data_IF_416274782922
#
_entry.id   IF_416274782922
#
_cell.length_a   1.000
_cell.length_b   1.000
_cell.length_c   1.000
_cell.angle_alpha   90.00
_cell.angle_beta   90.00
_cell.angle_gamma   90.00
#
_symmetry.space_group_name_H-M   'P 1'
#
loop_
_entity.id
_entity.type
_entity.pdbx_description
1 polymer ?
#
# COMPACT_ATOMS: atom_id res chain seq x y z
N UNK A 1 20.75 37.21 -45.56
CA UNK A 1 22.01 36.01 -44.97
C UNK A 1 21.96 37.25 -43.26
N UNK A 2 20.66 36.69 -42.29
CA UNK A 2 20.71 37.33 -40.84
C UNK A 2 20.66 36.09 -40.34
N UNK A 3 20.18 35.35 -40.45
CA UNK A 3 19.73 33.98 -39.19
C UNK A 3 20.79 33.21 -38.59
N UNK A 4 22.07 33.05 -39.08
CA UNK A 4 23.18 32.73 -38.45
C UNK A 4 23.74 33.26 -37.08
N UNK A 5 23.51 34.68 -36.91
CA UNK A 5 24.04 35.85 -36.06
C UNK A 5 23.31 35.24 -34.73
N UNK A 6 22.12 35.20 -34.69
CA UNK A 6 21.19 34.85 -33.71
C UNK A 6 21.37 33.43 -32.71
N UNK A 7 21.74 32.10 -33.63
CA UNK A 7 21.62 31.36 -32.67
C UNK A 7 23.10 31.25 -32.07
N UNK A 8 24.11 31.95 -32.58
CA UNK A 8 25.53 31.80 -31.91
C UNK A 8 25.62 32.80 -30.71
N UNK A 9 24.46 33.45 -30.81
CA UNK A 9 24.60 34.47 -29.55
C UNK A 9 23.95 33.86 -28.45
N UNK A 10 22.76 32.65 -28.83
CA UNK A 10 21.54 32.21 -28.11
C UNK A 10 22.70 30.96 -27.07
N UNK A 11 23.29 30.29 -28.03
CA UNK A 11 24.65 29.26 -27.53
C UNK A 11 25.36 29.57 -26.32
N UNK A 12 25.63 30.70 -26.92
CA UNK A 12 26.94 31.14 -26.26
C UNK A 12 25.96 31.75 -24.63
N UNK A 13 25.23 32.37 -24.29
CA UNK A 13 24.20 32.66 -23.55
C UNK A 13 23.80 31.19 -22.33
N UNK A 14 23.54 30.24 -23.49
CA UNK A 14 23.04 29.05 -22.82
C UNK A 14 24.39 28.14 -21.88
N UNK A 15 25.44 28.36 -22.49
CA UNK A 15 26.78 27.65 -22.26
C UNK A 15 27.47 28.63 -21.02
N UNK A 16 27.31 29.73 -20.63
CA UNK A 16 27.32 30.75 -19.82
C UNK A 16 26.43 30.74 -18.58
N UNK A 17 24.90 30.07 -18.82
CA UNK A 17 24.12 30.02 -17.90
C UNK A 17 24.05 28.62 -17.09
N UNK A 18 24.62 27.26 -17.91
CA UNK A 18 25.53 25.96 -17.12
C UNK A 18 26.55 26.34 -17.16
N UNK A 19 27.40 27.13 -17.07
CA UNK A 19 28.95 27.37 -16.21
C UNK A 19 28.69 28.05 -14.81
N UNK A 20 27.89 29.00 -14.97
CA UNK A 20 27.93 30.01 -13.79
C UNK A 20 26.59 28.40 -12.67
N UNK A 21 25.88 27.95 -13.43
CA UNK A 21 25.26 27.08 -12.27
C UNK A 21 26.01 25.53 -11.92
N UNK A 22 26.92 24.98 -12.62
CA UNK A 22 27.97 24.24 -12.11
C UNK A 22 28.91 24.95 -10.96
N UNK A 23 29.21 26.71 -11.12
CA UNK A 23 30.35 27.03 -9.70
C UNK A 23 29.41 27.71 -8.98
N UNK A 24 27.69 27.43 -9.04
CA UNK A 24 26.75 27.21 -7.75
C UNK A 24 26.87 26.19 -7.36
N UNK A 25 26.64 24.88 -8.09
CA UNK A 25 26.81 23.71 -6.79
C UNK A 25 28.21 23.26 -6.57
N UNK A 26 29.19 23.31 -7.24
CA UNK A 26 30.53 23.58 -6.44
C UNK A 26 30.59 24.15 -5.25
N UNK A 27 30.21 25.71 -4.99
CA UNK A 27 30.39 26.63 -4.18
C UNK A 27 29.64 25.79 -3.16
N UNK A 28 28.07 25.30 -3.29
CA UNK A 28 27.26 24.60 -2.24
C UNK A 28 27.58 23.49 -1.57
N UNK A 29 28.52 22.38 -2.72
CA UNK A 29 29.08 21.29 -1.82
C UNK A 29 30.25 21.69 -0.79
N UNK A 30 31.17 22.65 -1.27
CA UNK A 30 32.17 22.86 -0.13
C UNK A 30 31.71 23.48 0.96
N UNK A 31 30.74 23.99 0.93
CA UNK A 31 30.03 24.86 2.25
C UNK A 31 29.56 23.34 3.11
N UNK A 32 28.74 22.46 2.53
CA UNK A 32 28.43 21.03 2.76
C UNK A 32 29.49 20.43 3.88
N UNK A 33 30.45 20.28 2.69
CA UNK A 33 32.01 18.99 3.22
C UNK A 33 32.41 20.10 4.91
N UNK A 34 32.33 21.26 4.58
CA UNK A 34 33.01 21.83 5.79
C UNK A 34 32.01 21.78 7.16
N UNK A 35 30.70 21.64 6.93
CA UNK A 35 30.07 21.78 7.88
C UNK A 35 29.42 20.67 8.75
N UNK A 36 30.14 19.29 7.56
CA UNK A 36 30.19 17.80 8.30
C UNK A 36 31.64 17.93 8.82
N UNK A 37 32.89 18.71 8.75
CA UNK A 37 34.03 18.42 9.53
C UNK A 37 34.42 19.13 10.85
N UNK A 38 32.91 19.45 10.87
CA UNK A 38 33.19 20.49 12.27
C UNK A 38 32.46 19.75 13.68
N UNK A 39 31.50 19.07 13.20
CA UNK A 39 31.05 17.87 13.50
C UNK A 39 31.29 17.08 14.23
N UNK A 40 32.81 16.94 13.90
CA UNK A 40 33.13 15.11 14.58
C UNK A 40 34.34 15.80 15.15
N UNK A 41 33.99 15.87 16.58
CA UNK A 41 35.48 16.32 17.59
C UNK A 41 35.01 15.03 18.30
N UNK A 42 35.92 13.69 18.79
CA UNK A 42 35.81 12.58 19.98
C UNK A 42 36.10 13.44 20.75
N UNK A 43 35.28 13.01 21.75
CA UNK A 43 35.22 13.24 23.48
C UNK A 43 35.84 11.89 23.67
N UNK A 44 37.05 12.74 24.31
CA UNK A 44 37.95 11.48 25.10
C UNK A 44 37.37 10.77 26.75
N UNK A 45 37.60 9.61 26.78
CA UNK A 45 37.42 9.23 27.88
C UNK A 45 37.56 9.65 29.10
N UNK A 46 37.10 9.46 30.47
CA UNK A 46 38.30 8.48 31.73
C UNK A 46 37.45 7.14 32.45
N UNK A 47 38.35 6.42 32.44
CA UNK A 47 38.04 5.41 33.37
C UNK A 47 37.78 5.57 34.99
N UNK A 48 37.14 4.62 35.50
CA UNK A 48 38.07 4.17 36.90
C UNK A 48 36.85 3.00 37.23
N UNK A 49 37.17 2.12 37.52
CA UNK A 49 37.30 0.71 38.20
C UNK A 49 36.34 0.48 39.56
N UNK A 50 35.86 -0.80 39.95
CA UNK A 50 36.09 -1.43 40.66
C UNK A 50 34.74 -2.53 41.10
N UNK A 51 34.61 -3.84 40.58
CA UNK A 51 35.18 -4.62 41.76
C UNK A 51 34.05 -5.13 42.95
N UNK A 52 33.90 -6.21 42.75
CA UNK A 52 33.52 -7.45 43.80
C UNK A 52 32.60 -7.45 43.97
N UNK A 53 31.87 -8.82 44.39
CA UNK A 53 32.18 -10.04 44.08
C UNK A 53 30.81 -10.61 44.58
N UNK A 54 30.54 -11.95 43.92
CA UNK A 54 29.57 -13.36 44.43
C UNK A 54 30.37 -14.03 45.78
N UNK A 55 29.45 -14.47 46.88
CA UNK A 55 29.59 -15.74 46.33
C UNK A 55 28.04 -16.84 46.98
N UNK A 56 27.86 -17.56 46.43
CA UNK A 56 27.62 -18.74 46.56
C UNK A 56 27.04 -19.41 48.20
N UNK A 57 26.50 -20.89 47.67
CA UNK A 57 25.92 -22.11 48.79
C UNK A 57 25.08 -21.98 49.17
N UNK A 58 23.82 -23.29 48.92
CA UNK A 58 23.90 -24.04 48.72
C UNK A 58 22.85 -24.94 50.13
N UNK A 59 22.15 -25.69 49.68
CA UNK A 59 21.57 -27.32 50.26
C UNK A 59 20.57 -27.00 51.36
N UNK A 60 19.95 -27.58 51.67
CA UNK A 60 19.93 -29.14 51.74
C UNK A 60 18.04 -29.54 52.04
N UNK A 61 17.97 -30.58 51.44
CA UNK A 61 16.36 -31.16 51.50
C UNK A 61 16.07 -31.18 53.15
N UNK A 62 14.50 -31.96 53.58
CA UNK A 62 14.23 -33.20 53.95
C UNK A 62 12.88 -33.06 54.11
N UNK A 63 12.11 -34.73 53.71
CA UNK A 63 11.47 -35.13 53.97
C UNK A 63 9.98 -34.86 55.15
N UNK A 64 8.48 -35.20 54.61
CA UNK A 64 7.78 -36.02 55.11
C UNK A 64 6.66 -35.65 54.64
N UNK A 65 5.70 -36.56 54.19
CA UNK A 65 4.00 -36.98 53.70
C UNK A 65 4.20 -37.90 55.42
N UNK A 66 2.94 -37.80 55.37
CA UNK A 66 1.19 -37.74 54.83
C UNK A 66 -0.33 -37.55 55.77
N UNK A 67 -0.66 -36.56 55.25
CA UNK A 67 -2.23 -36.71 55.82
C UNK A 67 -3.62 -36.50 54.86
N UNK A 68 -4.48 -37.30 54.29
CA UNK A 68 -5.51 -37.54 53.50
C UNK A 68 -6.56 -36.69 54.42
N UNK A 69 -7.49 -35.46 53.70
CA UNK A 69 -8.68 -35.59 53.77
C UNK A 69 -8.97 -35.03 52.18
N UNK A 70 -9.93 -35.78 51.94
CA UNK A 70 -10.81 -35.16 50.76
C UNK A 70 -11.63 -33.67 51.00
N UNK A 71 -11.54 -32.62 49.46
CA UNK A 71 -12.37 -31.14 49.40
C UNK A 71 -12.81 -31.72 48.19
N UNK A 72 -13.80 -31.56 47.77
CA UNK A 72 -14.73 -31.48 46.34
C UNK A 72 -14.21 -30.25 45.56
N UNK A 73 -13.70 -30.71 44.74
CA UNK A 73 -13.15 -29.89 43.16
C UNK A 73 -14.54 -29.20 43.11
N UNK A 74 -14.48 -27.45 43.75
CA UNK A 74 -15.10 -26.73 42.95
C UNK A 74 -14.17 -25.87 41.94
N UNK A 75 -14.53 -27.00 40.81
CA UNK A 75 -13.94 -26.12 39.31
C UNK A 75 -14.49 -24.63 39.27
N UNK A 76 -13.55 -23.76 39.54
CA UNK A 76 -14.17 -22.42 39.59
C UNK A 76 -13.33 -22.19 37.80
N UNK A 77 -14.36 -22.43 37.05
CA UNK A 77 -14.28 -21.57 35.73
C UNK A 77 -13.95 -20.48 35.73
N UNK A 78 -12.94 -20.24 35.08
CA UNK A 78 -12.54 -18.56 34.54
C UNK A 78 -13.54 -18.28 33.93
N UNK A 79 -14.14 -17.19 34.07
CA UNK A 79 -14.74 -16.53 32.77
C UNK A 79 -13.91 -16.47 31.56
N UNK A 80 -14.45 -17.38 30.75
CA UNK A 80 -14.05 -17.42 29.37
C UNK A 80 -14.02 -16.21 28.58
N UNK A 81 -12.90 -14.96 28.56
CA UNK A 81 -12.64 -13.82 27.91
C UNK A 81 -13.69 -13.86 26.52
N UNK A 82 -14.53 -12.75 26.33
CA UNK A 82 -15.29 -13.20 25.36
C UNK A 82 -14.66 -13.33 23.94
N UNK A 83 -15.15 -14.54 23.04
CA UNK A 83 -14.21 -14.22 22.33
C UNK A 83 -13.96 -13.40 20.91
N UNK A 84 -12.24 -13.13 20.49
CA UNK A 84 -12.43 -11.73 19.87
C UNK A 84 -12.99 -11.87 18.75
N UNK A 85 -13.98 -10.66 18.26
CA UNK A 85 -14.35 -11.03 16.82
C UNK A 85 -13.37 -11.04 15.63
N UNK A 86 -14.07 -12.34 15.02
CA UNK A 86 -13.00 -12.21 13.68
C UNK A 86 -12.81 -10.82 12.88
N UNK A 87 -11.34 -11.19 12.10
CA UNK A 87 -11.16 -10.00 11.52
C UNK A 87 -11.51 -10.63 9.93
N UNK A 88 -11.11 -9.61 8.92
CA UNK A 88 -11.50 -10.45 7.30
C UNK A 88 -10.13 -11.31 7.35
N UNK A 89 -8.59 -11.32 7.71
CA UNK A 89 -7.77 -11.98 7.44
C UNK A 89 -7.90 -13.13 8.16
N UNK A 90 -8.56 -13.64 9.37
CA UNK A 90 -8.90 -14.73 10.52
C UNK A 90 -10.07 -15.37 9.35
N UNK A 91 -11.24 -14.84 8.44
CA UNK A 91 -11.89 -15.46 7.71
C UNK A 91 -11.28 -15.71 6.38
N UNK A 92 -10.74 -15.11 5.53
CA UNK A 92 -9.99 -15.42 4.31
C UNK A 92 -8.90 -15.81 4.53
N UNK A 93 -7.82 -15.67 5.11
CA UNK A 93 -6.49 -15.95 5.03
C UNK A 93 -6.06 -14.79 4.04
N UNK A 94 -4.83 -15.39 3.44
CA UNK A 94 -4.15 -14.72 2.73
C UNK A 94 -4.74 -15.23 1.59
N UNK A 95 -5.00 -13.49 0.19
CA UNK A 95 -5.61 -14.11 -1.20
C UNK A 95 -4.77 -14.95 -2.31
N UNK A 96 -5.56 -15.85 -2.81
CA UNK A 96 -5.07 -16.61 -4.06
C UNK A 96 -5.28 -16.17 -5.22
N UNK A 97 -5.00 -16.67 -6.40
CA UNK A 97 -5.92 -16.41 -7.24
C UNK A 97 -6.11 -17.81 -8.01
N UNK A 98 -7.39 -18.15 -8.32
CA UNK A 98 -8.00 -19.53 -8.82
C UNK A 98 -8.77 -19.40 -9.74
N UNK A 99 -8.60 -19.75 -10.66
CA UNK A 99 -9.37 -19.79 -12.14
C UNK A 99 -9.92 -18.09 -12.36
N UNK A 100 -9.02 -17.68 -12.15
CA UNK A 100 -9.38 -16.23 -12.69
C UNK A 100 -10.18 -15.44 -11.22
N UNK A 101 -10.08 -16.25 -10.45
CA UNK A 101 -10.83 -15.13 -9.51
C UNK A 101 -9.99 -15.45 -7.88
N UNK A 102 -10.06 -14.48 -7.31
CA UNK A 102 -9.35 -13.71 -5.91
C UNK A 102 -10.50 -14.66 -4.95
N UNK A 103 -9.62 -15.71 -4.49
CA UNK A 103 -9.87 -16.80 -2.90
C UNK A 103 -9.83 -16.33 -1.70
N UNK A 104 -9.95 -16.24 -0.95
CA UNK A 104 -9.45 -16.78 0.77
C UNK A 104 -8.78 -18.00 0.97
N UNK A 105 -7.49 -18.24 1.15
CA UNK A 105 -6.90 -19.59 1.27
C UNK A 105 -7.25 -20.62 1.95
N UNK A 106 -8.11 -19.88 3.47
CA UNK A 106 -8.66 -20.47 4.64
C UNK A 106 -10.39 -21.11 4.12
N UNK A 107 -10.65 -20.29 3.43
CA UNK A 107 -12.19 -20.65 2.92
C UNK A 107 -12.18 -20.95 1.55
N UNK A 108 -11.47 -21.00 0.61
CA UNK A 108 -11.76 -20.62 -1.05
C UNK A 108 -13.29 -20.17 -1.75
N UNK A 109 -13.58 -19.48 -0.70
CA UNK A 109 -14.95 -18.12 -1.52
C UNK A 109 -13.62 -16.56 -1.90
N UNK A 110 -14.66 -16.47 -2.59
CA UNK A 110 -14.26 -15.15 -3.39
C UNK A 110 -14.49 -14.21 -1.88
N UNK A 111 -13.34 -13.82 -2.20
CA UNK A 111 -12.62 -12.48 -1.27
C UNK A 111 -12.77 -10.92 -2.03
N UNK A 112 -14.17 -10.71 -0.98
CA UNK A 112 -14.85 -9.01 -1.35
C UNK A 112 -14.60 -8.06 -0.39
N UNK A 113 -13.40 -7.39 -0.34
CA UNK A 113 -12.91 -6.62 0.65
C UNK A 113 -13.29 -4.75 0.14
N UNK A 114 -13.44 -4.43 0.71
CA UNK A 114 -13.57 -2.95 0.62
C UNK A 114 -13.06 -1.52 1.53
N UNK A 115 -11.95 -0.61 1.18
CA UNK A 115 -11.69 0.41 1.73
C UNK A 115 -11.26 1.73 1.05
N UNK A 116 -9.69 2.01 1.72
CA UNK A 116 -9.33 3.08 1.00
C UNK A 116 -7.75 2.83 0.64
N UNK A 117 -7.37 4.23 -0.42
CA UNK A 117 -5.85 4.41 -0.54
C UNK A 117 -5.88 5.30 0.22
N UNK A 118 -4.60 5.31 0.75
CA UNK A 118 -3.72 6.60 1.54
C UNK A 118 -3.52 7.44 -0.25
N UNK A 119 -3.01 8.68 -0.14
CA UNK A 119 -2.71 9.75 -0.72
C UNK A 119 -1.38 9.39 -1.20
N UNK A 120 -0.49 10.20 -2.13
CA UNK A 120 0.56 9.74 -2.55
C UNK A 120 1.53 10.54 -1.25
N UNK A 121 2.28 9.38 -0.70
CA UNK A 121 2.92 9.56 0.22
C UNK A 121 3.85 10.83 0.57
N UNK A 122 4.70 10.72 -0.68
CA UNK A 122 5.70 11.92 -0.75
C UNK A 122 4.61 13.12 -0.55
N UNK A 123 3.40 13.53 -0.91
CA UNK A 123 2.77 14.88 -0.58
C UNK A 123 1.22 14.52 0.65
N UNK A 124 1.41 13.79 1.14
CA UNK A 124 0.61 13.56 2.30
C UNK A 124 1.00 12.81 3.64
N UNK A 125 2.05 12.98 4.04
CA UNK A 125 2.99 12.01 4.83
C UNK A 125 1.93 12.11 6.30
N UNK A 126 0.98 13.47 6.32
CA UNK A 126 0.82 13.41 7.71
C UNK A 126 -0.37 12.38 8.00
N UNK A 127 -0.51 11.78 7.11
CA UNK A 127 -2.35 10.58 7.28
C UNK A 127 -1.39 9.47 7.08
N UNK A 128 0.38 8.67 7.23
CA UNK A 128 0.44 7.56 7.11
C UNK A 128 0.97 7.50 8.36
N UNK A 129 0.00 7.16 9.20
CA UNK A 129 0.17 6.62 10.31
C UNK A 129 -0.92 5.70 10.99
N UNK A 130 -0.11 5.15 11.89
CA UNK A 130 -1.45 4.10 12.72
C UNK A 130 -2.85 4.74 13.11
N UNK A 131 -2.67 5.62 13.57
CA UNK A 131 -4.26 6.49 13.58
C UNK A 131 -4.89 6.64 12.97
N UNK A 132 -4.30 6.88 11.75
CA UNK A 132 -5.41 6.87 10.84
C UNK A 132 -5.80 5.71 9.82
N UNK A 133 -4.88 4.44 10.02
CA UNK A 133 -5.36 3.10 9.75
C UNK A 133 -6.63 2.47 10.83
N UNK A 134 -6.26 2.69 12.08
CA UNK A 134 -7.75 2.65 12.91
C UNK A 134 -8.90 3.49 12.42
N UNK A 135 -8.50 4.81 12.47
CA UNK A 135 -9.78 5.57 11.71
C UNK A 135 -10.59 4.83 10.65
N UNK A 136 -9.70 4.43 9.65
CA UNK A 136 -10.03 3.65 8.10
C UNK A 136 -10.53 2.31 8.63
N UNK A 137 -10.31 1.42 9.87
CA UNK A 137 -10.62 0.32 10.19
C UNK A 137 -12.11 0.64 10.69
N UNK A 138 -12.48 1.15 12.42
CA UNK A 138 -13.29 1.95 13.20
C UNK A 138 -14.32 2.61 12.66
N UNK A 139 -14.13 3.95 12.05
CA UNK A 139 -15.18 4.76 11.53
C UNK A 139 -15.58 4.80 9.51
N UNK A 140 -14.64 4.05 9.24
CA UNK A 140 -15.34 3.84 7.37
C UNK A 140 -15.78 2.09 7.64
N UNK A 141 -14.87 1.37 8.65
CA UNK A 141 -15.25 -0.37 8.16
C UNK A 141 -14.56 -0.44 6.96
N UNK A 142 -13.07 -0.32 6.56
CA UNK A 142 -12.12 -0.73 5.76
C UNK A 142 -12.02 -2.05 6.57
N UNK A 143 -12.37 -3.14 4.83
CA UNK A 143 -11.05 -4.22 5.60
C UNK A 143 -9.59 -4.35 4.98
N UNK A 144 -9.63 -3.21 4.07
CA UNK A 144 -8.04 -3.03 3.25
C UNK A 144 -7.98 -1.93 3.28
N UNK A 145 -6.35 -1.39 3.46
CA UNK A 145 -5.57 -0.45 3.44
C UNK A 145 -4.65 -0.15 1.92
N UNK A 146 -4.64 0.65 1.04
CA UNK A 146 -3.90 0.83 0.17
C UNK A 146 -2.73 1.77 0.87
N UNK A 147 -1.01 1.71 0.55
CA UNK A 147 -0.05 2.62 0.56
C UNK A 147 0.37 2.73 -0.67
N UNK A 148 0.01 3.97 -1.39
CA UNK A 148 0.65 4.86 -2.19
C UNK A 148 2.26 5.06 -1.76
N UNK A 149 2.88 4.53 -2.27
CA UNK A 149 4.44 4.69 -1.83
C UNK A 149 5.14 5.75 -3.23
N UNK A 150 4.87 6.85 -3.34
CA UNK A 150 5.14 8.06 -4.21
C UNK A 150 6.17 8.14 -4.64
N UNK A 151 6.91 7.76 -5.89
CA UNK A 151 7.61 7.28 -6.71
C UNK A 151 7.69 8.27 -7.66
N UNK A 152 8.78 9.12 -8.09
CA UNK A 152 8.62 10.49 -9.19
C UNK A 152 9.65 10.02 -9.86
N UNK A 153 9.09 10.19 -11.09
CA UNK A 153 9.30 9.37 -12.35
C UNK A 153 10.55 10.23 -13.60
N UNK A 154 10.85 11.17 -13.08
CA UNK A 154 11.56 12.07 -13.87
C UNK A 154 12.96 12.56 -13.70
N UNK A 155 13.55 11.44 -13.06
CA UNK A 155 15.25 11.13 -12.64
C UNK A 155 15.42 12.19 -11.42
N UNK A 156 14.47 12.72 -10.38
CA UNK A 156 14.36 12.86 -9.47
C UNK A 156 14.99 11.50 -8.29
N UNK A 157 15.65 11.82 -7.48
CA UNK A 157 15.71 11.26 -6.66
C UNK A 157 14.65 10.10 -5.63
N UNK A 158 14.85 9.04 -5.28
CA UNK A 158 13.76 8.73 -4.28
C UNK A 158 13.79 9.09 -3.21
N UNK A 159 12.37 9.29 -2.52
CA UNK A 159 12.66 10.06 -1.28
C UNK A 159 12.56 9.04 -0.26
N UNK A 160 13.13 8.36 0.30
CA UNK A 160 13.08 7.06 1.34
C UNK A 160 12.51 7.28 2.38
N UNK A 161 12.49 8.56 2.71
CA UNK A 161 12.12 9.20 4.23
C UNK A 161 10.67 8.99 4.43
N UNK A 162 10.00 8.20 3.62
CA UNK A 162 8.38 8.14 3.57
C UNK A 162 8.38 6.37 3.72
N UNK A 163 9.33 5.70 3.91
CA UNK A 163 9.61 4.11 4.13
C UNK A 163 8.93 4.02 5.59
N UNK A 164 9.62 4.42 6.62
CA UNK A 164 9.14 3.90 7.90
C UNK A 164 7.61 4.38 8.06
N UNK A 165 7.06 5.48 7.35
CA UNK A 165 5.52 5.45 7.27
C UNK A 165 4.72 5.02 6.52
N UNK A 166 5.12 4.19 5.54
CA UNK A 166 4.40 3.10 5.26
C UNK A 166 4.30 2.02 5.90
N UNK A 167 5.95 1.53 6.08
CA UNK A 167 5.88 0.68 7.56
C UNK A 167 5.08 0.45 8.80
N UNK A 168 4.98 1.69 9.37
CA UNK A 168 3.88 1.97 10.41
C UNK A 168 2.25 1.67 9.83
N UNK A 169 1.96 1.61 8.75
CA UNK A 169 0.37 1.16 8.06
C UNK A 169 1.01 -0.02 7.91
N UNK A 170 1.36 -0.44 7.40
CA UNK A 170 1.60 -1.94 7.27
C UNK A 170 1.75 -2.89 8.45
N UNK A 171 2.41 -2.41 9.73
CA UNK A 171 2.26 -3.16 11.33
C UNK A 171 0.71 -2.82 11.63
N UNK A 172 0.30 -1.69 11.31
CA UNK A 172 -0.56 -1.44 11.61
C UNK A 172 -2.30 -2.19 11.54
N UNK A 173 -2.00 -2.50 9.85
CA UNK A 173 -2.91 -3.09 9.10
C UNK A 173 -2.74 -4.63 9.64
N UNK A 174 -1.65 -5.23 9.93
CA UNK A 174 -1.39 -6.83 10.38
C UNK A 174 -2.39 -6.49 11.47
N UNK A 175 -1.96 -5.90 12.65
CA UNK A 175 -2.35 -5.78 13.95
C UNK A 175 -4.15 -5.69 13.83
N UNK A 176 -4.16 -4.98 13.25
CA UNK A 176 -6.20 -4.52 12.53
C UNK A 176 -6.91 -6.01 12.12
N UNK A 177 -5.90 -6.63 11.61
CA UNK A 177 -6.13 -7.93 10.98
C UNK A 177 -6.94 -7.30 9.53
N UNK A 178 -6.64 -6.68 8.86
CA UNK A 178 -7.09 -5.78 7.29
C UNK A 178 -6.00 -6.39 6.77
N UNK A 179 -6.23 -6.28 5.48
CA UNK A 179 -5.56 -6.05 4.13
C UNK A 179 -5.06 -5.23 3.86
N UNK A 180 -3.64 -5.20 3.61
CA UNK A 180 -2.26 -3.85 3.21
C UNK A 180 -1.87 -4.09 1.74
N UNK A 181 -2.62 -2.69 0.94
CA UNK A 181 -1.43 -3.13 -0.46
C UNK A 181 -0.10 -2.18 -0.47
N UNK A 182 0.56 -2.52 -0.90
CA UNK A 182 2.20 -1.92 -0.53
C UNK A 182 2.35 -1.56 -2.10
N UNK A 183 1.66 -0.45 -2.53
CA UNK A 183 2.18 0.16 -3.90
C UNK A 183 3.11 0.90 -4.16
N UNK A 184 3.57 0.37 -5.39
CA UNK A 184 4.88 1.48 -5.71
C UNK A 184 4.11 2.30 -6.85
N UNK A 185 3.87 3.74 -6.12
CA UNK A 185 2.52 4.80 -7.19
C UNK A 185 3.47 5.17 -7.80
N UNK A 186 3.58 5.04 -9.25
CA UNK A 186 4.34 5.21 -10.48
C UNK A 186 3.40 5.29 -11.26
N UNK A 187 3.69 6.35 -12.83
CA UNK A 187 3.35 6.34 -13.86
C UNK A 187 4.20 5.62 -14.74
N UNK A 188 5.84 5.81 -14.20
CA UNK A 188 6.84 5.20 -15.29
C UNK A 188 7.97 4.27 -14.32
N UNK A 189 7.17 3.41 -13.67
CA UNK A 189 8.14 2.60 -12.74
C UNK A 189 9.21 1.93 -13.72
N UNK A 190 8.65 1.17 -14.55
CA UNK A 190 9.81 0.41 -15.78
C UNK A 190 11.08 1.03 -15.56
N UNK A 191 11.01 2.56 -15.81
CA UNK A 191 12.25 3.34 -15.98
C UNK A 191 13.32 3.27 -14.82
N UNK A 192 12.91 2.47 -13.64
CA UNK A 192 13.99 2.39 -12.58
C UNK A 192 13.44 1.27 -11.97
N UNK A 193 13.61 -0.16 -12.55
CA UNK A 193 13.56 -1.47 -11.86
C UNK A 193 14.34 -1.88 -10.49
N UNK A 194 15.36 -1.48 -10.89
CA UNK A 194 16.73 -1.23 -9.42
C UNK A 194 15.77 -1.29 -7.80
N UNK A 195 15.66 -0.04 -8.20
CA UNK A 195 14.79 0.78 -7.14
C UNK A 195 13.58 -0.21 -6.42
N UNK A 196 12.75 -0.75 -7.27
CA UNK A 196 11.23 -1.15 -7.06
C UNK A 196 12.13 -2.83 -6.57
N UNK A 197 12.94 -3.39 -6.93
CA UNK A 197 13.42 -4.41 -6.60
C UNK A 197 14.06 -4.49 -5.65
N UNK A 198 14.72 -3.45 -4.43
CA UNK A 198 15.19 -2.79 -3.32
C UNK A 198 13.87 -3.48 -2.48
N UNK A 199 13.01 -2.47 -2.95
CA UNK A 199 12.03 -1.61 -2.12
C UNK A 199 10.94 -3.04 -1.75
N UNK A 200 10.78 -3.76 -2.64
CA UNK A 200 9.78 -5.04 -2.82
C UNK A 200 10.76 -6.17 -2.00
N UNK A 201 11.80 -6.22 -2.84
CA UNK A 201 12.88 -7.42 -1.66
C UNK A 201 12.78 -6.93 -0.05
N UNK A 202 13.33 -5.70 0.16
CA UNK A 202 13.23 -5.72 1.79
C UNK A 202 11.63 -5.92 2.60
N UNK A 203 10.77 -5.10 1.84
CA UNK A 203 9.71 -5.19 2.10
C UNK A 203 8.54 -7.10 2.44
N UNK A 204 9.51 -7.61 0.92
CA UNK A 204 8.77 -8.71 1.14
C UNK A 204 9.56 -10.21 2.43
N UNK A 205 11.06 -9.71 2.50
CA UNK A 205 11.42 -10.41 3.26
C UNK A 205 10.98 -9.97 4.93
N UNK A 206 10.23 -8.70 5.18
CA UNK A 206 10.02 -8.15 6.21
C UNK A 206 8.96 -8.75 6.47
N UNK A 207 7.52 -8.92 5.28
CA UNK A 207 6.45 -8.57 6.19
C UNK A 207 5.85 -9.77 4.91
N UNK A 208 6.61 -10.25 4.06
CA UNK A 208 5.68 -11.59 3.05
C UNK A 208 4.84 -12.71 3.32
N UNK A 209 5.61 -13.10 4.99
CA UNK A 209 4.80 -14.41 5.96
C UNK A 209 3.34 -14.26 6.21
N UNK A 210 3.06 -12.77 6.40
CA UNK A 210 1.51 -12.26 6.92
C UNK A 210 0.72 -12.12 5.94
N UNK A 211 -0.20 -13.19 5.92
CA UNK A 211 -1.27 -13.10 4.96
C UNK A 211 -2.19 -11.71 5.11
N UNK A 212 -1.97 -10.55 5.53
CA UNK A 212 -2.42 -9.61 5.21
C UNK A 212 -2.14 -9.25 4.04
N UNK A 213 -0.84 -9.07 3.85
CA UNK A 213 0.12 -8.19 3.09
C UNK A 213 -0.27 -8.46 1.38
N UNK A 214 -0.01 -7.68 0.30
CA UNK A 214 -0.41 -7.66 -1.15
C UNK A 214 0.15 -6.46 -1.70
N UNK A 215 1.12 -6.85 -2.52
CA UNK A 215 2.29 -6.21 -3.52
C UNK A 215 1.60 -5.25 -4.65
N UNK A 216 1.19 -4.58 -4.90
CA UNK A 216 1.56 -3.73 -6.08
C UNK A 216 2.32 -2.82 -6.64
N UNK A 217 3.12 -3.77 -7.84
CA UNK A 217 4.26 -3.53 -8.26
C UNK A 217 4.57 -1.86 -9.47
N UNK A 218 3.12 -1.72 -9.78
CA UNK A 218 3.03 -0.56 -10.55
C UNK A 218 1.54 -0.06 -10.80
N UNK A 219 1.15 1.27 -10.26
CA UNK A 219 0.17 1.50 -9.90
C UNK A 219 -0.45 1.69 -11.29
N UNK A 220 -0.27 2.59 -12.30
CA UNK A 220 -0.69 3.36 -13.40
C UNK A 220 0.49 3.64 -14.75
N UNK A 221 0.68 2.93 -15.53
CA UNK A 221 1.35 2.82 -16.68
C UNK A 221 0.47 3.29 -18.00
N UNK A 222 1.15 4.55 -17.99
CA UNK A 222 0.68 5.56 -18.86
C UNK A 222 0.42 5.20 -20.40
N UNK A 223 1.75 5.90 -21.26
CA UNK A 223 1.57 5.57 -22.90
C UNK A 223 2.56 4.42 -23.28
N UNK A 224 2.79 3.53 -22.36
CA UNK A 224 3.84 2.39 -22.24
C UNK A 224 3.21 1.00 -23.10
N UNK A 225 3.85 0.18 -23.52
CA UNK A 225 3.34 -0.90 -23.96
C UNK A 225 3.68 -2.01 -22.96
N UNK A 226 1.89 -3.11 -22.96
CA UNK A 226 2.34 -4.03 -22.27
C UNK A 226 3.49 -5.10 -22.00
N UNK A 227 4.40 -5.32 -23.02
CA UNK A 227 5.34 -6.06 -22.85
C UNK A 227 6.45 -5.35 -21.96
N UNK A 228 6.39 -3.66 -22.60
CA UNK A 228 7.57 -3.02 -20.89
C UNK A 228 6.99 -3.45 -19.94
N UNK A 229 5.56 -3.15 -19.44
CA UNK A 229 5.38 -3.50 -18.33
C UNK A 229 5.82 -4.40 -17.98
N UNK A 230 5.37 -5.90 -18.41
CA UNK A 230 5.41 -7.14 -18.20
C UNK A 230 6.44 -7.64 -17.90
N UNK A 231 7.70 -7.11 -18.64
CA UNK A 231 9.15 -7.60 -18.58
C UNK A 231 9.83 -6.59 -16.85
N UNK A 232 9.17 -5.59 -16.85
CA UNK A 232 9.44 -4.78 -15.37
C UNK A 232 8.78 -5.67 -14.26
N UNK A 233 7.69 -5.99 -14.26
CA UNK A 233 6.89 -6.40 -13.31
C UNK A 233 7.41 -7.90 -13.23
N UNK A 234 8.13 -9.23 -14.33
CA UNK A 234 8.55 -10.33 -14.08
C UNK A 234 9.77 -10.13 -12.99
N UNK A 235 10.41 -8.84 -13.27
CA UNK A 235 11.87 -8.62 -12.33
C UNK A 235 11.84 -8.37 -11.48
N UNK A 236 10.30 -7.15 -10.92
CA UNK A 236 10.07 -7.46 -9.40
C UNK A 236 9.12 -8.58 -8.22
N UNK A 237 8.44 -9.40 -9.51
CA UNK A 237 8.08 -10.34 -8.82
C UNK A 237 9.18 -11.20 -8.86
N UNK A 238 9.87 -11.49 -9.68
CA UNK A 238 11.35 -12.88 -9.04
C UNK A 238 11.70 -12.63 -7.73
N UNK A 239 11.67 -10.82 -7.46
CA UNK A 239 12.41 -10.70 -5.85
C UNK A 239 11.82 -11.07 -4.84
N UNK A 240 10.24 -10.86 -5.11
CA UNK A 240 9.51 -11.03 -4.07
C UNK A 240 9.16 -12.26 -3.70
N UNK A 241 9.32 -12.89 -4.97
CA UNK A 241 8.84 -14.64 -5.11
C UNK A 241 9.99 -15.14 -4.24
N UNK A 242 10.85 -14.56 -4.10
CA UNK A 242 11.93 -15.34 -3.01
C UNK A 242 12.00 -15.18 -1.36
N UNK A 243 10.74 -14.70 -1.32
CA UNK A 243 10.43 -14.49 0.11
C UNK A 243 8.80 -14.83 0.85
N UNK A 244 7.91 -14.33 0.21
CA UNK A 244 6.63 -14.16 -0.18
C UNK A 244 6.32 -14.94 -1.35
N UNK A 245 4.88 -15.94 -1.29
CA UNK A 245 3.81 -16.04 -2.27
C UNK A 245 2.50 -15.40 -2.50
N UNK A 246 2.62 -14.51 -1.09
CA UNK A 246 1.33 -13.71 -1.12
C UNK A 246 1.05 -12.91 -3.17
N UNK A 247 -0.45 -12.58 -2.92
CA UNK A 247 -0.88 -11.64 -4.12
C UNK A 247 -0.21 -11.02 -4.91
N UNK A 248 0.11 -10.90 -5.79
CA UNK A 248 0.72 -9.53 -6.40
C UNK A 248 0.03 -8.82 -7.36
N UNK A 249 -0.41 -7.67 -7.48
CA UNK A 249 -1.11 -6.68 -8.45
C UNK A 249 0.00 -6.30 -9.83
N UNK A 250 -0.46 -6.00 -10.58
CA UNK A 250 -0.04 -4.93 -11.87
C UNK A 250 -0.78 -4.53 -12.47
N UNK A 251 -0.09 -2.96 -12.29
CA UNK A 251 -0.82 -1.90 -13.48
C UNK A 251 -0.93 -2.54 -14.95
N UNK A 252 -1.70 -2.03 -15.06
CA UNK A 252 -1.96 -2.37 -17.02
C UNK A 252 -1.91 -0.38 -17.80
N UNK A 253 -1.36 -0.96 -19.37
CA UNK A 253 -1.06 0.52 -19.77
C UNK A 253 -2.44 1.30 -20.08
N UNK A 254 -2.11 2.77 -20.13
CA UNK A 254 -3.31 3.87 -20.02
C UNK A 254 -4.31 3.73 -18.62
N UNK A 255 -3.59 4.19 -17.79
CA UNK A 255 -3.56 4.55 -16.25
C UNK A 255 -4.11 3.38 -15.61
N UNK A 256 -4.08 2.02 -16.20
CA UNK A 256 -4.79 0.80 -15.38
C UNK A 256 -6.05 0.08 -15.98
N UNK A 257 -6.02 0.92 -17.29
CA UNK A 257 -7.43 0.56 -18.06
C UNK A 257 -7.35 -0.24 -19.08
N UNK A 258 -6.39 -0.46 -19.36
CA UNK A 258 -6.27 -1.83 -20.56
C UNK A 258 -5.86 -3.00 -19.87
N UNK A 259 -6.54 -3.50 -19.21
CA UNK A 259 -6.44 -4.86 -18.55
C UNK A 259 -6.68 -6.04 -19.33
N UNK A 260 -7.34 -6.08 -20.57
CA UNK A 260 -7.40 -6.81 -21.99
C UNK A 260 -5.66 -7.41 -22.35
N UNK A 261 -4.72 -6.19 -22.51
CA UNK A 261 -3.26 -6.44 -22.85
C UNK A 261 -3.04 -7.49 -21.84
N UNK A 262 -3.35 -7.30 -20.56
CA UNK A 262 -2.87 -8.41 -19.99
C UNK A 262 -3.13 -9.94 -19.74
N UNK A 263 -4.76 -9.93 -20.47
CA UNK A 263 -5.60 -10.68 -20.30
C UNK A 263 -4.99 -11.80 -21.78
N UNK A 264 -4.53 -11.00 -22.87
CA UNK A 264 -3.66 -11.55 -24.11
C UNK A 264 -2.29 -12.52 -23.98
N UNK A 265 -1.90 -11.73 -23.00
CA UNK A 265 -0.41 -11.68 -22.66
C UNK A 265 -0.08 -12.00 -21.17
N UNK A 266 -0.53 -13.05 -20.30
CA UNK A 266 -0.60 -12.56 -18.92
C UNK A 266 0.56 -13.07 -17.98
N UNK A 267 1.25 -12.61 -17.43
CA UNK A 267 2.48 -13.14 -16.44
C UNK A 267 2.32 -14.40 -16.01
N UNK A 268 3.60 -15.34 -16.43
CA UNK A 268 3.42 -16.27 -15.79
C UNK A 268 3.98 -16.89 -14.01
N UNK A 269 2.84 -16.47 -13.46
CA UNK A 269 2.81 -16.40 -12.08
C UNK A 269 1.58 -16.92 -11.44
N UNK A 270 1.33 -17.83 -10.31
CA UNK A 270 0.40 -18.80 -10.29
C UNK A 270 -0.84 -17.43 -9.30
N UNK A 271 0.12 -16.40 -8.76
CA UNK A 271 -0.89 -15.48 -7.74
C UNK A 271 -0.92 -14.24 -7.85
N UNK A 272 -0.53 -14.04 -9.13
CA UNK A 272 -1.00 -12.40 -9.86
C UNK A 272 -2.18 -12.61 -10.12
N UNK A 273 -2.96 -10.97 -10.30
CA UNK A 273 -4.11 -10.59 -10.34
C UNK A 273 -3.79 -8.92 -11.20
N UNK A 274 -4.38 -8.46 -11.82
CA UNK A 274 -4.64 -6.95 -12.49
C UNK A 274 -5.36 -5.92 -11.76
N UNK A 275 -4.92 -4.56 -11.61
CA UNK A 275 -5.61 -3.96 -11.32
C UNK A 275 -6.71 -3.09 -12.82
N UNK A 276 -7.08 -2.61 -12.47
CA UNK A 276 -8.66 -1.74 -12.88
C UNK A 276 -8.79 -0.27 -12.22
N UNK A 277 -8.40 0.62 -12.76
CA UNK A 277 -8.71 2.02 -12.17
C UNK A 277 -9.82 2.74 -12.91
N UNK A 278 -10.69 3.05 -12.41
CA UNK A 278 -11.98 4.07 -12.87
C UNK A 278 -12.41 5.02 -11.86
N UNK A 279 -12.53 6.12 -12.25
CA UNK A 279 -13.25 6.98 -12.06
C UNK A 279 -15.07 7.13 -12.45
N UNK A 280 -15.85 6.69 -11.50
CA UNK A 280 -17.56 7.24 -12.14
C UNK A 280 -18.03 7.92 -12.75
N UNK A 281 -17.28 9.96 -12.75
CA UNK A 281 -17.68 10.88 -13.17
C UNK A 281 -16.92 10.85 -14.84
N UNK A 282 -16.12 9.66 -15.28
CA UNK A 282 -15.42 9.61 -16.55
C UNK A 282 -16.02 7.89 -17.39
N UNK A 283 -15.89 6.86 -16.05
CA UNK A 283 -15.64 5.75 -16.68
C UNK A 283 -16.92 5.29 -17.06
N UNK A 284 -17.66 4.22 -17.16
CA UNK A 284 -18.64 3.78 -17.31
C UNK A 284 -19.03 2.39 -17.87
N UNK A 285 -19.85 2.18 -18.50
CA UNK A 285 -20.26 1.11 -19.02
C UNK A 285 -19.09 0.27 -20.26
N UNK A 286 -18.37 0.71 -20.75
CA UNK A 286 -17.35 0.65 -21.55
C UNK A 286 -16.62 -0.42 -21.24
N UNK A 287 -15.84 0.01 -19.92
CA UNK A 287 -14.59 0.21 -19.17
C UNK A 287 -14.98 -1.29 -18.95
N UNK A 288 -16.46 -1.50 -17.60
CA UNK A 288 -16.69 -2.79 -17.51
C UNK A 288 -16.65 -3.60 -18.41
N UNK A 289 -17.26 -3.47 -19.65
CA UNK A 289 -17.50 -4.48 -20.72
C UNK A 289 -15.92 -5.15 -21.42
N UNK A 290 -15.27 -4.23 -21.20
CA UNK A 290 -13.82 -4.56 -21.31
C UNK A 290 -12.96 -5.38 -20.77
N UNK A 291 -13.59 -4.92 -19.41
CA UNK A 291 -13.09 -5.62 -17.73
C UNK A 291 -13.43 -7.26 -17.87
N UNK A 292 -15.15 -7.12 -18.03
CA UNK A 292 -15.44 -8.85 -18.22
C UNK A 292 -15.04 -9.93 -19.05
N UNK A 293 -14.58 -9.28 -20.83
CA UNK A 293 -13.72 -9.52 -21.75
C UNK A 293 -12.16 -10.46 -21.24
N UNK A 294 -11.83 -9.47 -20.04
CA UNK A 294 -10.22 -9.94 -19.63
C UNK A 294 -10.77 -11.33 -18.88
N UNK A 295 -11.92 -11.04 -18.03
CA UNK A 295 -11.67 -12.00 -16.81
C UNK A 295 -12.51 -13.16 -17.98
N UNK A 296 -12.93 -13.04 -18.36
CA UNK A 296 -13.93 -13.92 -19.76
C UNK A 296 -12.25 -15.05 -20.12
N UNK A 297 -11.05 -14.24 -20.41
CA UNK A 297 -9.59 -14.95 -20.83
C UNK A 297 -8.79 -15.70 -19.48
N UNK A 298 -9.71 -15.30 -18.48
CA UNK A 298 -9.11 -16.13 -17.55
C UNK A 298 -8.17 -15.33 -16.25
N UNK A 299 -8.22 -13.73 -15.87
CA UNK A 299 -7.26 -12.98 -15.43
C UNK A 299 -7.93 -12.46 -14.47
N UNK A 300 -7.49 -12.46 -13.16
CA UNK A 300 -8.21 -12.27 -11.75
C UNK A 300 -8.17 -10.24 -11.74
N UNK A 301 -8.84 -9.52 -11.31
CA UNK A 301 -9.10 -8.37 -10.84
C UNK A 301 -9.13 -7.65 -9.94
N UNK A 302 -8.46 -6.73 -9.40
CA UNK A 302 -8.10 -5.79 -8.28
C UNK A 302 -9.12 -4.73 -8.45
N UNK A 303 -9.48 -3.60 -8.22
CA UNK A 303 -9.51 -2.45 -8.19
C UNK A 303 -8.99 -1.67 -6.62
N UNK A 304 -7.75 -1.60 -7.41
CA UNK A 304 -6.71 -1.07 -6.31
C UNK A 304 -7.09 0.67 -5.75
N UNK A 305 -7.62 1.25 -7.02
CA UNK A 305 -7.99 2.57 -7.56
C UNK A 305 -8.99 3.13 -7.79
N UNK A 306 -10.43 3.68 -7.33
CA UNK A 306 -11.32 4.19 -7.86
C UNK A 306 -12.25 5.63 -6.87
N UNK A 307 -12.08 6.33 -8.03
CA UNK A 307 -13.29 7.77 -7.45
C UNK A 307 -14.65 7.39 -8.02
N UNK A 308 -15.22 8.66 -7.28
CA UNK A 308 -16.68 8.71 -7.20
C UNK A 308 -17.16 9.96 -8.43
N UNK A 309 -15.63 10.33 -8.69
CA UNK A 309 -16.06 11.78 -9.36
C UNK A 309 -14.94 11.87 -10.79
N UNK A 310 -14.82 12.27 -11.50
CA UNK A 310 -14.31 12.75 -12.54
C UNK A 310 -12.74 12.15 -12.70
N UNK A 311 -11.89 11.80 -13.74
CA UNK A 311 -11.00 11.31 -13.30
C UNK A 311 -9.33 12.00 -13.44
N UNK A 312 -10.01 13.81 -13.41
CA UNK A 312 -8.98 14.22 -13.11
C UNK A 312 -9.00 14.56 -11.53
N UNK A 313 -9.36 14.12 -10.28
CA UNK A 313 -9.71 13.95 -9.34
C UNK A 313 -10.49 14.80 -8.72
N UNK A 314 -11.70 15.68 -9.39
CA UNK A 314 -12.30 17.12 -9.41
C UNK A 314 -13.82 16.71 -9.97
N UNK A 315 -14.80 17.53 -9.82
CA UNK A 315 -16.22 17.04 -10.22
C UNK A 315 -17.35 16.99 -9.05
N UNK A 316 -18.55 16.49 -8.81
CA UNK A 316 -19.29 16.46 -8.36
C UNK A 316 -19.22 14.66 -8.49
N UNK A 317 -20.04 14.54 -7.39
CA UNK A 317 -19.82 13.20 -6.85
C UNK A 317 -21.09 12.21 -8.36
N UNK A 318 -20.89 11.49 -9.20
CA UNK A 318 -21.34 10.33 -10.15
C UNK A 318 -22.13 9.49 -9.26
N UNK A 319 -22.95 10.06 -8.51
CA UNK A 319 -23.57 8.85 -7.89
C UNK A 319 -24.06 7.63 -8.58
N UNK A 320 -24.92 8.00 -9.70
CA UNK A 320 -25.92 6.45 -10.19
C UNK A 320 -24.66 5.69 -10.85
N UNK A 321 -23.40 6.25 -11.62
CA UNK A 321 -22.55 6.05 -12.20
C UNK A 321 -21.89 5.25 -11.05
N UNK A 322 -21.65 5.57 -9.96
CA UNK A 322 -20.89 4.52 -8.76
C UNK A 322 -21.23 3.36 -8.06
N UNK A 323 -22.98 3.88 -8.23
CA UNK A 323 -23.59 2.61 -7.99
C UNK A 323 -23.68 1.75 -8.93
N UNK A 324 -24.31 1.89 -10.18
CA UNK A 324 -23.79 0.91 -11.46
C UNK A 324 -22.72 0.52 -11.31
N UNK A 325 -21.13 0.77 -10.87
CA UNK A 325 -19.68 -0.43 -10.46
C UNK A 325 -19.69 -1.00 -9.64
N UNK A 326 -20.57 -0.31 -8.19
CA UNK A 326 -20.55 -1.45 -7.06
C UNK A 326 -21.22 -2.51 -7.28
N UNK A 327 -22.76 -2.17 -8.06
CA UNK A 327 -23.58 -3.69 -8.65
C UNK A 327 -22.27 -4.41 -9.15
N UNK A 328 -21.68 -4.01 -9.95
CA UNK A 328 -21.05 -4.87 -11.17
C UNK A 328 -20.08 -5.33 -10.47
N UNK A 329 -19.05 -4.75 -9.40
CA UNK A 329 -18.10 -5.21 -8.18
C UNK A 329 -18.65 -6.35 -7.68
N UNK A 330 -19.67 -5.84 -6.95
CA UNK A 330 -20.65 -7.39 -6.17
C UNK A 330 -21.18 -8.59 -6.53
N UNK A 331 -21.68 -8.31 -8.01
CA UNK A 331 -21.71 -9.29 -8.78
C UNK A 331 -20.61 -10.13 -9.04
N UNK A 332 -19.29 -9.93 -9.63
CA UNK A 332 -18.00 -10.45 -9.76
C UNK A 332 -17.10 -10.71 -8.36
N UNK A 333 -17.68 -10.60 -7.36
CA UNK A 333 -16.72 -10.15 -6.30
C UNK A 333 -15.19 -9.90 -6.47
N UNK A 334 -15.61 -8.75 -6.64
CA UNK A 334 -14.30 -7.61 -6.83
C UNK A 334 -13.85 -6.81 -5.66
N UNK A 335 -12.58 -6.79 -4.84
CA UNK A 335 -11.82 -5.66 -3.97
C UNK A 335 -12.20 -4.74 -4.36
N UNK A 336 -12.17 -3.40 -3.96
CA UNK A 336 -11.80 -2.26 -4.28
C UNK A 336 -11.15 -1.30 -3.30
N UNK A 337 -10.25 -0.09 -3.30
CA UNK A 337 -10.17 0.75 -2.77
C UNK A 337 -10.30 2.06 -3.00
N UNK A 338 -10.89 2.98 -2.76
CA UNK A 338 -11.41 4.29 -2.91
C UNK A 338 -10.41 5.08 -2.94
N UNK A 339 -9.56 6.13 -3.65
CA UNK A 339 -9.16 7.47 -3.83
C UNK A 339 -9.91 8.30 -3.46
N UNK A 340 -9.05 9.43 -2.33
CA UNK A 340 -7.91 9.07 -1.31
C UNK A 340 -8.35 9.33 -0.19
N UNK A 341 -7.51 9.08 1.05
CA UNK A 341 -7.29 9.74 2.44
C UNK A 341 -6.25 11.03 2.45
N UNK A 342 -7.12 12.27 1.90
CA UNK A 342 -6.26 13.49 2.21
C UNK A 342 -7.47 14.64 2.24
N UNK A 343 -6.50 15.68 1.93
CA UNK A 343 -7.60 17.10 2.41
C UNK A 343 -7.02 18.27 1.30
N UNK A 344 -6.27 17.52 0.17
CA UNK A 344 -6.35 18.35 -1.22
C UNK A 344 -7.12 18.99 -1.47
N UNK A 345 -7.68 20.34 -2.02
CA UNK A 345 -8.85 20.81 -2.72
C UNK A 345 -9.04 20.35 -3.93
N UNK A 346 -10.00 19.28 -4.13
CA UNK A 346 -10.32 18.43 -4.88
C UNK A 346 -11.27 17.64 -4.84
N UNK A 347 -12.45 17.20 -5.84
CA UNK A 347 -13.12 16.24 -5.33
C UNK A 347 -13.29 14.60 -5.09
N UNK A 348 -12.35 14.75 -5.14
CA UNK A 348 -11.72 13.25 -4.48
C UNK A 348 -11.21 12.71 -3.11
N UNK A 349 -11.02 14.50 -2.33
CA UNK A 349 -10.31 14.26 -1.29
C UNK A 349 -11.64 14.07 0.02
N UNK A 350 -11.18 13.28 1.02
CA UNK A 350 -12.48 13.09 1.66
C UNK A 350 -12.41 13.85 2.89
N UNK A 351 -11.66 14.41 3.44
CA UNK A 351 -11.56 15.81 4.06
C UNK A 351 -11.38 16.97 3.49
N UNK A 352 -11.85 18.30 4.41
CA UNK A 352 -12.01 19.47 4.24
C UNK A 352 -10.41 19.81 4.63
N UNK A 353 -9.86 20.91 3.33
CA UNK A 353 -8.61 20.92 3.68
C UNK A 353 -8.51 21.99 5.07
N UNK A 354 -6.54 21.64 5.64
CA UNK A 354 -6.50 22.13 6.25
C UNK A 354 -7.35 22.32 7.85
N UNK A 355 -8.36 21.05 7.66
CA UNK A 355 -9.58 20.81 8.82
C UNK A 355 -8.53 19.95 9.90
N UNK A 356 -9.54 19.86 10.91
CA UNK A 356 -9.42 18.39 11.63
C UNK A 356 -9.98 17.25 11.62
N UNK A 357 -10.42 16.79 10.65
CA UNK A 357 -10.98 15.45 9.90
C UNK A 357 -12.42 15.77 9.79
N UNK A 358 -12.36 16.99 9.31
CA UNK A 358 -13.86 17.72 8.99
C UNK A 358 -14.11 16.79 7.80
N UNK A 359 -15.41 15.85 7.18
CA UNK A 359 -15.29 15.00 6.33
C UNK A 359 -15.55 16.03 4.83
N UNK A 360 -15.09 16.01 4.01
CA UNK A 360 -16.23 16.61 2.79
C UNK A 360 -17.06 15.27 2.02
N UNK A 361 -18.11 16.23 1.26
CA UNK A 361 -19.74 15.78 0.97
C UNK A 361 -19.27 14.18 -0.05
N UNK A 362 -17.80 14.09 -0.63
CA UNK A 362 -16.95 12.99 -1.13
C UNK A 362 -16.74 12.00 0.47
N UNK A 363 -15.68 12.32 0.96
CA UNK A 363 -15.81 11.70 2.48
C UNK A 363 -17.38 10.93 3.38
N UNK A 364 -18.01 11.69 3.29
CA UNK A 364 -19.57 11.35 3.66
C UNK A 364 -19.51 10.13 2.85
N UNK A 365 -19.90 10.32 1.58
CA UNK A 365 -20.57 9.74 0.73
C UNK A 365 -20.04 8.17 0.41
N UNK A 366 -18.38 8.38 0.63
CA UNK A 366 -17.74 7.44 0.16
C UNK A 366 -17.53 6.48 1.68
N UNK A 367 -17.82 6.56 2.74
CA UNK A 367 -17.74 6.47 4.06
C UNK A 367 -19.56 5.57 3.97
N UNK A 368 -20.21 6.04 3.90
CA UNK A 368 -21.89 5.49 3.68
C UNK A 368 -21.62 4.11 2.77
N UNK A 369 -21.02 4.36 1.41
CA UNK A 369 -20.81 2.99 0.43
C UNK A 369 -20.00 2.04 1.02
N UNK A 370 -18.67 2.47 2.08
CA UNK A 370 -17.99 1.30 2.35
C UNK A 370 -18.57 0.63 3.61
N UNK A 371 -19.54 1.28 4.18
CA UNK A 371 -20.00 0.61 5.58
C UNK A 371 -21.41 -0.32 5.00
N UNK A 372 -21.92 0.42 4.20
CA UNK A 372 -22.65 -0.22 3.45
C UNK A 372 -22.29 -1.93 3.26
N UNK A 373 -21.42 -1.59 1.96
CA UNK A 373 -20.74 -3.06 1.83
C UNK A 373 -20.20 -3.68 2.77
N UNK A 374 -19.71 -3.54 4.06
CA UNK A 374 -19.12 -4.36 4.91
C UNK A 374 -19.57 -4.73 5.85
N UNK A 375 -20.63 -4.07 6.28
CA UNK A 375 -21.78 -4.32 7.40
C UNK A 375 -22.29 -5.98 6.81
N UNK A 376 -22.64 -6.36 5.51
CA UNK A 376 -22.72 -7.50 5.58
C UNK A 376 -21.40 -8.72 4.82
N UNK A 377 -20.27 -8.00 5.73
CA UNK A 377 -19.29 -8.94 4.88
C UNK A 377 -19.93 -10.23 5.74
N UNK A 378 -19.24 -11.60 4.86
CA UNK A 378 -19.14 -12.66 5.59
C UNK A 378 -18.41 -13.33 6.93
N UNK A 379 -17.58 -12.44 7.15
CA UNK A 379 -16.65 -13.13 7.87
C UNK A 379 -17.14 -12.11 9.51
N UNK A 380 -18.36 -10.96 9.27
CA UNK A 380 -19.08 -10.45 10.53
C UNK A 380 -20.34 -11.53 10.87
N UNK A 381 -20.82 -12.26 10.05
CA UNK A 381 -21.97 -12.84 10.42
C UNK A 381 -20.87 -14.95 10.78
N UNK A 382 -20.09 -14.80 10.70
CA UNK A 382 -19.04 -15.65 11.42
C UNK A 382 -18.58 -15.27 12.70
N UNK A 383 -18.62 -14.13 13.08
CA UNK A 383 -18.39 -14.07 14.49
C UNK A 383 -18.88 -14.53 15.39
#
# INVERSE_FOLDING_TARGET
MPKVTNLNHRLRNIMKSKKTLLAIIIAVAVVAIAAVLLIIKPWGGNDDNSSSSAPDSSSVADSSTPDSSSATDVSSSEPEEPAKPLTPVDYYGEMKVVDGKIVGSKTNELVRVTGMSFFWSNWSQKYYTKDYVDYMVDDYGCEVVRCSYGVMDDGVPYDTSCEPLIEDVIEQAIERGVYVIIDWHSHGAHNNPDEAVRYFGELAQKYGQYDNVIFEVYNEPTQVLWKTVKEYAEIVIAEIRKYSDNLIIVGSPQWSQKVMNAATNPIEDENVAYTLHFYAGTHGKWLRDEADKAMDQGIAIFITEWGSVNADGNGAIAKQSTEEWFQWMDEKGISCCNWAINDKEEGSSIFVKDSNNELTETGIYIKELIKQRTDNAPWKKAS
#
